data_IF_631318183186
#
_entry.id   IF_631318183186
#
_cell.length_a   1.000
_cell.length_b   1.000
_cell.length_c   1.000
_cell.angle_alpha   90.00
_cell.angle_beta   90.00
_cell.angle_gamma   90.00
#
_symmetry.space_group_name_H-M   'P 1'
#
loop_
_entity.id
_entity.type
_entity.pdbx_description
1 polymer ?
#
# COMPACT_ATOMS: atom_id res chain seq x y z
N UNK A 1 -6.43 53.40 -41.33
CA UNK A 1 -6.80 52.01 -40.65
C UNK A 1 -6.03 51.01 -39.65
N UNK A 2 -4.36 51.28 -39.82
CA UNK A 2 -3.84 50.40 -39.45
C UNK A 2 -3.15 50.00 -37.64
N UNK A 3 -3.66 51.04 -37.01
CA UNK A 3 -3.68 51.02 -35.58
C UNK A 3 -4.76 49.77 -35.15
N UNK A 4 -5.88 49.85 -35.35
CA UNK A 4 -6.65 49.08 -34.74
C UNK A 4 -6.27 47.57 -34.61
N UNK A 5 -6.19 47.43 -35.55
CA UNK A 5 -5.63 45.66 -35.72
C UNK A 5 -4.47 45.39 -34.70
N UNK A 6 -3.17 46.13 -35.13
CA UNK A 6 -2.48 46.16 -34.15
C UNK A 6 -2.67 45.57 -32.54
N UNK A 7 -3.93 46.65 -32.49
CA UNK A 7 -3.73 46.69 -30.79
C UNK A 7 -4.79 45.54 -30.90
N UNK A 8 -5.65 45.13 -31.60
CA UNK A 8 -6.22 43.53 -31.43
C UNK A 8 -5.63 42.63 -31.28
N UNK A 9 -4.16 42.52 -32.25
CA UNK A 9 -3.19 41.17 -32.32
C UNK A 9 -2.57 41.61 -31.23
N UNK A 10 -2.42 42.44 -30.73
CA UNK A 10 -1.75 42.39 -29.32
C UNK A 10 -2.33 41.66 -27.55
N UNK A 11 -3.71 42.22 -27.82
CA UNK A 11 -4.59 41.61 -26.93
C UNK A 11 -4.90 40.09 -26.95
N UNK A 12 -4.66 39.61 -28.16
CA UNK A 12 -5.02 38.42 -28.72
C UNK A 12 -3.83 37.33 -28.14
N UNK A 13 -2.43 37.81 -28.08
CA UNK A 13 -1.27 37.35 -27.80
C UNK A 13 -1.07 37.28 -26.48
N UNK A 14 -1.55 38.37 -25.90
CA UNK A 14 -1.38 38.36 -24.37
C UNK A 14 -2.52 37.34 -23.41
N UNK A 15 -3.79 37.45 -24.32
CA UNK A 15 -5.11 36.63 -23.92
C UNK A 15 -4.20 35.05 -24.35
N UNK A 16 -3.41 34.94 -25.30
CA UNK A 16 -3.33 33.08 -25.13
C UNK A 16 -1.90 32.94 -24.49
N UNK A 17 -1.23 33.92 -24.51
CA UNK A 17 0.05 33.59 -23.29
C UNK A 17 -0.86 33.97 -21.77
N UNK A 18 -1.55 34.05 -21.43
CA UNK A 18 -2.28 34.37 -19.86
C UNK A 18 -3.45 32.69 -20.01
N UNK A 19 -3.81 32.34 -21.10
CA UNK A 19 -4.15 30.87 -20.96
C UNK A 19 -3.19 29.96 -20.96
N UNK A 20 -2.05 30.22 -21.88
CA UNK A 20 -0.89 29.03 -21.54
C UNK A 20 -0.41 28.98 -20.08
N UNK A 21 -0.04 30.05 -19.59
CA UNK A 21 0.68 30.20 -18.21
C UNK A 21 -0.63 29.82 -17.21
N UNK A 22 -2.12 30.48 -17.80
CA UNK A 22 -2.60 29.17 -16.09
C UNK A 22 -2.86 28.12 -16.51
N UNK A 23 -2.74 27.55 -17.41
CA UNK A 23 -2.87 25.83 -18.01
C UNK A 23 -1.65 25.18 -17.72
N UNK A 24 -0.49 25.68 -17.59
CA UNK A 24 0.74 25.41 -17.33
C UNK A 24 1.12 25.36 -16.25
N UNK A 25 0.43 26.08 -15.13
CA UNK A 25 0.56 26.18 -13.64
C UNK A 25 -0.08 24.87 -13.59
N UNK A 26 -1.49 24.54 -13.85
CA UNK A 26 -2.21 23.82 -13.35
C UNK A 26 -1.71 22.08 -14.02
N UNK A 27 -1.27 22.02 -14.89
CA UNK A 27 -0.18 20.92 -15.59
C UNK A 27 0.56 20.55 -14.91
N UNK A 28 1.78 21.58 -14.32
CA UNK A 28 2.51 21.16 -13.15
C UNK A 28 2.09 21.11 -12.40
N UNK A 29 1.41 21.44 -11.30
CA UNK A 29 0.58 21.07 -10.20
C UNK A 29 0.05 19.41 -10.33
N UNK A 30 -0.39 19.08 -11.26
CA UNK A 30 -1.13 17.71 -11.53
C UNK A 30 0.05 16.84 -11.88
N UNK A 31 1.26 16.81 -12.38
CA UNK A 31 2.47 16.13 -12.61
C UNK A 31 3.07 15.90 -11.32
N UNK A 32 3.21 17.32 -10.45
CA UNK A 32 3.90 16.94 -9.29
C UNK A 32 3.37 16.05 -8.59
N UNK A 33 2.24 16.07 -8.50
CA UNK A 33 1.07 15.22 -7.65
C UNK A 33 0.89 13.67 -7.94
N UNK A 34 0.95 13.70 -9.51
CA UNK A 34 0.66 11.89 -9.74
C UNK A 34 2.29 11.67 -9.45
N UNK A 35 3.47 12.07 -9.57
CA UNK A 35 5.04 11.80 -9.24
C UNK A 35 4.73 10.95 -7.89
N UNK A 36 3.93 11.96 -6.72
CA UNK A 36 4.35 11.92 -5.16
C UNK A 36 3.24 10.92 -4.93
N UNK A 37 2.14 10.58 -6.24
CA UNK A 37 1.19 9.62 -5.46
C UNK A 37 1.54 8.23 -5.75
N UNK A 38 2.54 8.36 -7.11
CA UNK A 38 3.27 6.94 -7.39
C UNK A 38 4.48 6.84 -6.78
N UNK A 39 5.13 7.53 -6.44
CA UNK A 39 6.30 7.55 -5.54
C UNK A 39 5.81 6.98 -3.73
N UNK A 40 4.48 7.14 -3.18
CA UNK A 40 3.71 6.80 -1.92
C UNK A 40 3.56 5.56 -2.66
N UNK A 41 2.74 5.16 -3.51
CA UNK A 41 1.97 3.65 -3.87
C UNK A 41 3.43 2.72 -4.44
N UNK A 42 4.33 2.92 -5.09
CA UNK A 42 5.74 2.12 -4.65
C UNK A 42 6.53 2.08 -3.59
N UNK A 43 6.25 2.67 -2.17
CA UNK A 43 6.93 2.66 -1.16
C UNK A 43 5.66 1.53 -0.40
N UNK A 44 4.35 1.78 -0.66
CA UNK A 44 3.29 0.75 -0.16
C UNK A 44 3.48 -0.77 -0.73
N UNK A 45 3.84 -0.44 -2.04
CA UNK A 45 3.99 -1.74 -2.71
C UNK A 45 5.12 -2.61 -2.09
N UNK A 46 6.13 -2.43 -1.63
CA UNK A 46 7.34 -3.00 -1.36
C UNK A 46 6.98 -3.44 0.02
N UNK A 47 6.38 -2.43 0.87
CA UNK A 47 6.19 -3.15 2.26
C UNK A 47 4.97 -3.89 2.16
N UNK A 48 4.11 -4.13 1.14
CA UNK A 48 3.14 -5.22 1.06
C UNK A 48 3.75 -6.46 0.31
N UNK A 49 5.30 -6.41 -0.10
CA UNK A 49 5.95 -7.51 -0.55
C UNK A 49 6.54 -7.97 0.54
N UNK A 50 6.96 -7.68 1.98
CA UNK A 50 7.94 -7.71 2.49
C UNK A 50 6.78 -8.60 3.58
N UNK A 51 4.85 -8.02 3.71
CA UNK A 51 4.64 -8.55 4.44
C UNK A 51 4.11 -9.79 3.98
N UNK A 52 3.92 -10.11 2.16
CA UNK A 52 3.41 -11.12 1.81
C UNK A 52 4.17 -12.32 2.34
N UNK A 53 5.70 -11.85 1.96
CA UNK A 53 6.45 -12.78 2.65
C UNK A 53 6.68 -13.61 3.63
N UNK A 54 5.97 -12.23 5.00
CA UNK A 54 6.03 -13.23 6.26
C UNK A 54 4.87 -13.82 5.91
N UNK A 55 3.72 -13.47 5.74
CA UNK A 55 2.58 -14.58 5.97
C UNK A 55 3.26 -15.83 5.15
N UNK A 56 4.18 -15.57 4.17
CA UNK A 56 4.39 -16.62 3.20
C UNK A 56 5.19 -17.93 4.09
N UNK A 57 6.01 -17.34 4.92
CA UNK A 57 7.01 -17.94 5.92
C UNK A 57 5.90 -18.55 6.95
N UNK A 58 5.32 -18.06 7.43
CA UNK A 58 4.10 -18.44 8.32
C UNK A 58 3.26 -19.74 7.67
N UNK A 59 2.93 -19.21 6.45
CA UNK A 59 2.56 -20.30 5.84
C UNK A 59 2.69 -21.91 5.62
N UNK A 60 4.05 -21.84 5.92
CA UNK A 60 4.83 -23.07 5.73
C UNK A 60 5.39 -23.78 6.87
N UNK A 61 4.69 -23.01 8.16
CA UNK A 61 4.97 -23.42 9.63
C UNK A 61 4.22 -24.68 9.77
N UNK A 62 4.86 -25.86 10.60
CA UNK A 62 3.89 -26.63 11.16
C UNK A 62 3.00 -26.42 12.15
N UNK A 63 1.90 -27.05 12.39
CA UNK A 63 0.90 -26.86 13.87
C UNK A 63 1.81 -26.89 14.83
N UNK A 64 2.50 -27.41 15.25
CA UNK A 64 3.16 -27.62 16.44
C UNK A 64 4.07 -26.09 16.17
N UNK A 65 4.47 -25.79 15.61
CA UNK A 65 5.25 -24.28 15.70
C UNK A 65 4.37 -22.94 15.51
N UNK A 66 2.99 -23.20 15.02
CA UNK A 66 1.89 -22.44 15.06
C UNK A 66 1.03 -22.14 16.59
N UNK A 67 1.26 -23.43 16.77
CA UNK A 67 0.84 -23.44 18.08
C UNK A 67 1.91 -22.70 19.18
N UNK A 68 3.13 -23.16 19.10
CA UNK A 68 4.16 -21.99 20.20
C UNK A 68 4.15 -20.90 19.87
N UNK A 69 3.66 -19.93 18.67
CA UNK A 69 3.51 -18.50 18.28
C UNK A 69 1.82 -18.01 18.57
N UNK A 70 1.06 -18.80 19.14
CA UNK A 70 0.02 -18.47 19.54
C UNK A 70 0.07 -16.81 20.30
N UNK A 71 -0.71 -15.98 20.17
CA UNK A 71 -0.59 -15.07 21.05
C UNK A 71 -0.03 -13.26 20.00
N UNK A 72 0.53 -12.15 20.51
CA UNK A 72 1.01 -11.25 19.54
C UNK A 72 2.89 -11.56 19.70
N UNK A 73 3.33 -11.58 18.42
CA UNK A 73 4.97 -11.45 18.25
C UNK A 73 5.26 -10.84 17.98
N UNK A 74 6.72 -10.13 18.32
CA UNK A 74 7.39 -8.87 17.24
C UNK A 74 8.25 -9.80 15.94
N UNK A 75 8.02 -9.78 14.88
CA UNK A 75 8.98 -10.31 13.42
C UNK A 75 9.45 -8.82 13.13
N UNK A 76 10.87 -8.36 13.33
CA UNK A 76 11.40 -7.12 13.19
C UNK A 76 10.62 -5.97 13.43
N UNK A 77 10.04 -5.21 12.05
CA UNK A 77 9.24 -4.24 12.44
C UNK A 77 7.99 -4.21 12.26
N UNK A 78 7.58 -5.85 12.13
CA UNK A 78 5.93 -6.03 12.33
C UNK A 78 5.57 -6.99 13.60
N UNK A 79 4.26 -6.92 14.27
CA UNK A 79 3.51 -7.25 14.99
C UNK A 79 2.85 -8.47 14.25
N UNK A 80 3.25 -9.62 14.60
CA UNK A 80 2.69 -10.57 14.19
C UNK A 80 1.12 -11.48 15.21
N UNK A 81 0.21 -11.36 14.91
CA UNK A 81 -0.59 -12.47 15.88
C UNK A 81 -1.34 -12.84 15.28
N UNK A 82 -0.74 -14.49 15.92
CA UNK A 82 -1.89 -16.26 15.82
C UNK A 82 -2.78 -16.19 16.96
N UNK A 83 -3.75 -16.73 16.07
CA UNK A 83 -5.11 -17.08 16.69
C UNK A 83 -5.44 -18.16 16.42
N UNK A 84 -5.78 -19.51 17.12
CA UNK A 84 -6.40 -20.25 16.36
C UNK A 84 -8.23 -20.50 17.11
N UNK A 85 -8.64 -20.16 16.05
CA UNK A 85 -10.54 -20.00 16.31
C UNK A 85 -11.11 -21.19 16.23
N UNK A 86 -10.23 -22.28 15.37
CA UNK A 86 -11.05 -23.79 15.70
C UNK A 86 -10.00 -24.69 15.63
N UNK A 87 -9.83 -25.81 16.04
CA UNK A 87 -8.39 -26.84 16.23
C UNK A 87 -7.61 -26.66 14.90
N UNK A 88 -8.45 -26.65 13.76
CA UNK A 88 -7.57 -26.93 12.86
C UNK A 88 -7.90 -25.82 11.84
N UNK A 89 -8.10 -24.45 12.32
CA UNK A 89 -8.03 -23.19 11.88
C UNK A 89 -6.87 -22.15 12.96
N UNK A 90 -6.42 -21.71 11.91
CA UNK A 90 -5.04 -20.09 12.57
C UNK A 90 -5.31 -19.12 12.16
N UNK A 91 -5.58 -18.29 12.51
CA UNK A 91 -5.76 -16.93 11.98
C UNK A 91 -4.40 -16.34 12.50
N UNK A 92 -3.73 -15.78 11.11
CA UNK A 92 -2.31 -15.10 11.13
C UNK A 92 -2.52 -13.76 10.80
N UNK A 93 -2.20 -12.32 11.23
CA UNK A 93 -2.40 -11.49 11.54
C UNK A 93 -1.29 -10.47 11.60
N UNK A 94 -0.83 -9.80 10.47
CA UNK A 94 0.36 -8.70 10.56
C UNK A 94 0.03 -7.38 10.71
N UNK A 95 0.50 -6.63 11.87
CA UNK A 95 0.18 -5.47 12.16
C UNK A 95 1.51 -4.41 11.93
N UNK A 96 1.92 -3.28 11.69
CA UNK A 96 3.34 -2.87 11.84
C UNK A 96 3.47 -2.48 13.68
N UNK A 97 4.39 -2.39 14.30
CA UNK A 97 4.85 -1.82 15.51
C UNK A 97 4.59 -0.95 15.81
N UNK A 98 4.52 0.11 14.80
CA UNK A 98 4.71 1.81 14.91
C UNK A 98 2.86 2.32 14.87
N UNK A 99 2.11 0.83 14.52
CA UNK A 99 0.22 0.92 14.01
C UNK A 99 -0.01 -0.38 14.09
N UNK A 100 -0.15 -0.36 15.72
CA UNK A 100 -0.35 -1.61 16.25
C UNK A 100 -2.17 -1.71 16.23
N UNK A 101 -2.72 -1.15 15.84
CA UNK A 101 -4.11 -1.06 16.10
C UNK A 101 -4.86 -1.10 14.60
N UNK A 102 -4.19 -1.04 13.67
CA UNK A 102 -4.64 -1.65 12.40
C UNK A 102 -3.48 -3.11 11.90
N UNK A 103 -4.53 -3.60 11.41
CA UNK A 103 -4.28 -5.07 10.59
C UNK A 103 -3.75 -4.88 9.30
N UNK A 104 -2.87 -4.57 8.66
CA UNK A 104 -2.65 -4.37 7.63
C UNK A 104 -2.69 -6.07 6.40
N UNK A 105 -2.35 -7.13 7.01
CA UNK A 105 -2.36 -8.07 6.50
C UNK A 105 -3.04 -9.10 7.14
N UNK A 106 -4.25 -10.15 6.93
CA UNK A 106 -4.78 -11.25 7.85
C UNK A 106 -5.04 -12.25 6.66
N UNK A 107 -4.09 -13.14 7.13
CA UNK A 107 -4.47 -14.72 6.71
C UNK A 107 -5.42 -16.00 7.59
N UNK A 108 -6.11 -17.28 7.39
CA UNK A 108 -6.08 -18.16 7.67
C UNK A 108 -5.41 -19.35 7.03
N UNK A 109 -4.80 -20.29 8.02
CA UNK A 109 -4.62 -21.34 7.52
C UNK A 109 -4.74 -22.58 7.80
N UNK A 110 -5.11 -23.34 6.82
CA UNK A 110 -5.74 -24.69 7.29
C UNK A 110 -4.74 -25.61 7.94
N UNK A 111 -4.94 -26.38 9.10
CA UNK A 111 -3.58 -27.32 9.35
C UNK A 111 -5.03 -28.33 9.98
N UNK A 112 -5.30 -29.36 9.15
CA UNK A 112 -5.80 -30.70 9.32
C UNK A 112 -5.22 -31.61 10.59
N UNK A 113 -5.56 -32.53 11.57
CA UNK A 113 -5.01 -33.30 12.05
C UNK A 113 -4.17 -34.15 11.17
N UNK A 114 -2.75 -34.81 11.39
CA UNK A 114 -2.71 -35.78 10.93
C UNK A 114 -3.30 -37.20 11.61
N UNK A 115 -4.16 -37.52 11.02
CA UNK A 115 -4.54 -39.12 11.41
C UNK A 115 -3.27 -39.44 10.88
N UNK A 116 -2.26 -39.77 12.07
CA UNK A 116 -1.31 -41.08 11.16
C UNK A 116 -2.59 -42.69 11.40
N UNK A 117 -2.60 -42.63 10.44
CA UNK A 117 -3.73 -43.65 9.74
C UNK A 117 -2.76 -45.28 10.26
N UNK A 118 -3.70 -46.31 10.35
CA UNK A 118 -3.60 -46.95 11.37
C UNK A 118 -1.95 -48.25 11.28
#
# INVERSE_FOLDING_TARGET
>A
MRSGERGVALLEVLAAIAILAAAGLSFVTLVAEGIRAAASDRARERELVDEERLITAYALLKRTDLDRRLGTRAAGPYLVTVQRPEPTLYRVAIARSEMAQAEDLVTVLYRGDIKSGP
#
